data_IF_680042272366
#
_entry.id   IF_680042272366
#
_cell.length_a   1.000
_cell.length_b   1.000
_cell.length_c   1.000
_cell.angle_alpha   90.00
_cell.angle_beta   90.00
_cell.angle_gamma   90.00
#
_symmetry.space_group_name_H-M   'P 1'
#
loop_
_entity.id
_entity.type
_entity.pdbx_description
1 polymer ?
#
# COMPACT_ATOMS: atom_id res chain seq x y z
N UNK A 1 -25.01 48.81 -75.38
CA UNK A 1 -24.09 48.77 -76.06
C UNK A 1 -23.03 47.45 -75.20
N UNK A 2 -22.40 46.64 -75.41
CA UNK A 2 -21.68 45.83 -75.23
C UNK A 2 -20.50 45.99 -73.97
N UNK A 3 -20.01 45.22 -73.05
CA UNK A 3 -18.83 44.45 -73.32
C UNK A 3 -18.81 43.54 -71.77
N UNK A 4 -18.89 42.18 -71.95
CA UNK A 4 -18.21 41.64 -70.95
C UNK A 4 -16.82 41.40 -71.33
N UNK A 5 -16.42 40.72 -70.69
CA UNK A 5 -14.85 40.08 -69.69
C UNK A 5 -14.72 39.60 -68.34
N UNK A 6 -15.16 38.50 -67.71
CA UNK A 6 -13.97 37.56 -67.55
C UNK A 6 -12.69 37.61 -66.67
N UNK A 7 -12.71 37.44 -65.84
CA UNK A 7 -11.27 36.66 -65.07
C UNK A 7 -11.57 35.93 -63.87
N UNK A 8 -11.78 34.56 -63.45
CA UNK A 8 -11.73 34.20 -62.23
C UNK A 8 -10.56 34.40 -61.53
N UNK A 9 -10.61 34.55 -60.18
CA UNK A 9 -9.68 34.28 -59.14
C UNK A 9 -10.02 34.05 -57.79
N UNK A 10 -9.44 32.83 -57.88
CA UNK A 10 -9.91 32.11 -56.07
C UNK A 10 -9.19 32.73 -55.26
N UNK A 11 -9.54 34.02 -54.63
CA UNK A 11 -9.39 34.34 -53.29
C UNK A 11 -9.40 33.18 -51.83
N UNK A 12 -7.60 32.72 -51.60
CA UNK A 12 -7.78 32.15 -50.22
C UNK A 12 -8.50 32.76 -49.24
N UNK A 13 -9.20 31.63 -48.40
CA UNK A 13 -9.96 31.73 -47.56
C UNK A 13 -8.27 32.05 -46.41
N UNK A 14 -7.83 32.54 -45.57
CA UNK A 14 -7.38 32.91 -44.81
C UNK A 14 -8.07 32.49 -43.22
N UNK A 15 -7.96 31.03 -43.08
CA UNK A 15 -8.09 30.06 -41.69
C UNK A 15 -7.57 31.56 -40.63
N UNK A 16 -8.35 32.52 -39.99
CA UNK A 16 -8.11 33.06 -38.79
C UNK A 16 -8.13 31.93 -37.22
N UNK A 17 -6.48 32.01 -37.58
CA UNK A 17 -5.95 31.04 -36.63
C UNK A 17 -6.09 31.96 -34.94
N UNK A 18 -7.29 31.33 -34.71
CA UNK A 18 -7.78 32.02 -33.29
C UNK A 18 -7.18 31.51 -32.58
N UNK A 19 -5.53 32.49 -31.87
CA UNK A 19 -5.16 32.02 -30.98
C UNK A 19 -5.53 32.33 -29.67
N UNK A 20 -6.12 31.54 -29.13
CA UNK A 20 -6.83 31.42 -27.78
C UNK A 20 -5.30 31.36 -27.03
N UNK A 21 -5.23 33.19 -26.46
CA UNK A 21 -4.05 33.72 -25.51
C UNK A 21 -4.61 33.29 -23.96
N UNK A 22 -4.63 31.47 -23.47
CA UNK A 22 -5.10 31.65 -22.47
C UNK A 22 -4.17 32.17 -21.67
N UNK A 23 -4.29 33.46 -21.24
CA UNK A 23 -3.66 34.15 -20.39
C UNK A 23 -3.47 33.17 -18.97
N UNK A 24 -2.82 32.60 -18.80
CA UNK A 24 -2.90 31.70 -17.17
C UNK A 24 -2.48 32.82 -15.67
N UNK A 25 -3.84 33.57 -15.84
CA UNK A 25 -3.59 34.18 -14.65
C UNK A 25 -3.04 33.38 -13.52
N UNK A 26 -2.01 33.19 -13.08
CA UNK A 26 -1.39 32.53 -11.95
C UNK A 26 -1.05 34.05 -11.03
N UNK A 27 -2.44 33.84 -10.80
CA UNK A 27 -1.87 35.24 -9.15
C UNK A 27 -2.54 34.09 -7.69
N UNK A 28 -2.09 33.75 -7.18
CA UNK A 28 -1.70 32.95 -6.13
C UNK A 28 -0.86 33.68 -5.34
N UNK A 29 -1.39 35.14 -4.97
CA UNK A 29 -0.43 36.19 -3.86
C UNK A 29 -0.89 35.12 -2.86
N UNK A 30 0.01 34.53 -2.20
CA UNK A 30 0.14 34.06 -1.05
C UNK A 30 0.06 34.63 -0.54
N UNK A 31 -0.73 35.36 0.54
CA UNK A 31 -0.30 36.54 1.54
C UNK A 31 0.12 36.12 2.60
N UNK A 32 1.47 36.90 2.59
CA UNK A 32 2.15 36.55 3.82
C UNK A 32 1.38 36.87 5.06
N UNK A 33 0.58 36.29 5.59
CA UNK A 33 0.62 36.13 6.65
C UNK A 33 1.44 35.51 8.15
N UNK A 34 1.59 35.90 9.06
CA UNK A 34 2.75 35.71 10.01
C UNK A 34 2.31 34.53 10.33
N UNK A 35 3.17 33.76 10.17
CA UNK A 35 2.73 32.25 10.89
C UNK A 35 2.77 31.82 12.46
N UNK A 36 1.59 32.31 12.71
CA UNK A 36 1.80 32.37 14.63
C UNK A 36 2.76 31.08 14.86
N UNK A 37 3.46 31.07 15.08
CA UNK A 37 4.54 30.24 16.09
C UNK A 37 3.75 29.82 17.28
N UNK A 38 3.62 28.62 17.73
CA UNK A 38 3.51 28.14 19.13
C UNK A 38 4.95 27.87 20.22
N UNK A 39 4.77 28.18 21.53
CA UNK A 39 6.20 28.06 22.15
C UNK A 39 7.11 27.05 21.60
N UNK A 40 6.78 25.34 21.31
CA UNK A 40 6.87 24.59 21.25
C UNK A 40 7.73 24.69 19.24
N UNK A 41 7.02 25.17 18.65
CA UNK A 41 7.63 25.39 16.95
C UNK A 41 8.29 26.53 16.98
N UNK A 42 8.50 27.27 18.03
CA UNK A 42 9.65 28.68 18.28
C UNK A 42 10.98 27.94 18.78
N UNK A 43 10.94 26.90 19.26
CA UNK A 43 11.57 26.19 20.08
C UNK A 43 12.68 25.43 18.79
N UNK A 44 11.93 24.79 18.06
CA UNK A 44 11.84 23.81 17.30
C UNK A 44 12.90 24.91 15.59
N UNK A 45 12.07 25.70 15.71
CA UNK A 45 12.58 26.75 14.42
C UNK A 45 14.02 27.04 15.02
N UNK A 46 14.50 27.24 16.30
CA UNK A 46 15.76 27.96 16.60
C UNK A 46 16.70 26.58 16.80
N UNK A 47 15.99 25.53 16.66
CA UNK A 47 17.59 24.23 16.69
C UNK A 47 17.57 24.13 15.22
N UNK A 48 16.70 24.19 14.15
CA UNK A 48 16.23 23.73 12.46
C UNK A 48 16.32 25.39 12.10
N UNK A 49 17.77 26.00 11.63
CA UNK A 49 17.79 27.30 11.30
C UNK A 49 17.39 27.34 9.56
N UNK A 50 17.36 26.12 9.04
CA UNK A 50 17.53 25.83 8.01
C UNK A 50 15.94 25.40 6.88
N UNK A 51 15.19 24.91 8.22
CA UNK A 51 14.01 25.42 7.87
C UNK A 51 13.01 25.83 7.99
N UNK A 52 12.23 26.62 6.85
CA UNK A 52 10.92 27.51 6.80
C UNK A 52 10.31 26.92 8.06
N UNK A 53 9.66 28.40 9.05
CA UNK A 53 8.70 28.19 10.00
C UNK A 53 7.26 27.46 9.14
N UNK A 54 6.90 27.51 8.16
CA UNK A 54 5.65 27.24 7.27
C UNK A 54 5.80 25.72 7.40
N UNK A 55 7.26 24.72 6.52
CA UNK A 55 7.44 23.68 6.45
C UNK A 55 6.94 22.60 8.38
N UNK A 56 7.63 23.35 9.31
CA UNK A 56 7.18 23.35 10.95
C UNK A 56 6.05 22.64 10.99
N UNK A 57 5.32 24.21 11.25
CA UNK A 57 3.86 24.06 11.25
C UNK A 57 3.38 23.00 10.46
N UNK A 58 3.11 22.80 9.56
CA UNK A 58 2.99 21.85 8.52
C UNK A 58 2.85 20.18 8.53
N UNK A 59 4.41 19.96 8.73
CA UNK A 59 4.32 18.70 9.49
C UNK A 59 4.07 18.45 10.54
N UNK A 60 3.97 19.23 11.73
CA UNK A 60 4.02 18.96 12.90
C UNK A 60 1.93 18.49 12.46
N UNK A 61 1.20 19.16 11.91
CA UNK A 61 -0.30 18.99 11.65
C UNK A 61 -0.37 17.57 11.42
N UNK A 62 0.76 17.26 10.14
CA UNK A 62 0.34 16.10 9.41
C UNK A 62 1.22 14.97 10.85
N UNK A 63 1.89 14.90 11.31
CA UNK A 63 2.32 14.30 12.66
C UNK A 63 0.98 13.73 13.33
N UNK A 64 0.68 14.77 14.33
CA UNK A 64 -0.08 14.91 15.05
C UNK A 64 -1.64 14.05 14.64
N UNK A 65 -1.94 14.62 13.23
CA UNK A 65 -3.24 13.66 12.43
C UNK A 65 -2.95 12.27 11.97
N UNK A 66 -1.84 11.58 11.82
CA UNK A 66 -0.98 10.48 11.77
C UNK A 66 -1.24 9.48 13.11
N UNK A 67 -0.68 9.95 13.87
CA UNK A 67 -0.75 9.74 15.43
C UNK A 67 -2.21 9.47 15.91
N UNK A 68 -3.09 10.06 15.61
CA UNK A 68 -4.85 10.36 15.82
C UNK A 68 -5.16 8.86 15.09
N UNK A 69 -4.89 9.23 13.82
CA UNK A 69 -4.92 8.12 12.93
C UNK A 69 -4.85 6.76 13.40
N UNK A 70 -3.44 6.49 13.93
CA UNK A 70 -3.31 4.95 14.66
C UNK A 70 -3.92 4.86 15.66
N UNK A 71 -3.65 5.42 16.47
CA UNK A 71 -4.70 5.60 18.23
C UNK A 71 -5.92 5.19 17.72
N UNK A 72 -6.91 5.78 16.99
CA UNK A 72 -8.17 6.10 16.88
C UNK A 72 -8.62 4.98 16.44
N UNK A 73 -7.69 4.63 14.90
CA UNK A 73 -8.29 3.82 13.76
C UNK A 73 -7.58 2.14 13.70
N UNK A 74 -6.39 2.12 14.02
CA UNK A 74 -5.55 1.34 13.91
C UNK A 74 -5.80 -0.09 14.98
N UNK A 75 -6.19 1.25 16.18
CA UNK A 75 -6.24 0.19 17.65
C UNK A 75 -7.30 -1.06 17.57
N UNK A 76 -8.62 0.09 16.98
CA UNK A 76 -9.86 -0.64 17.49
C UNK A 76 -10.12 -1.96 16.28
N UNK A 77 -9.29 -1.12 14.79
CA UNK A 77 -9.69 -2.31 13.86
C UNK A 77 -8.79 -3.86 14.28
N UNK A 78 -7.49 -3.46 14.83
CA UNK A 78 -6.93 -4.98 15.33
C UNK A 78 -7.41 -5.64 16.33
N UNK A 79 -7.79 -5.00 17.13
CA UNK A 79 -8.75 -5.75 18.17
C UNK A 79 -9.63 -6.75 17.93
N UNK A 80 -10.53 -5.78 17.03
CA UNK A 80 -11.69 -6.56 16.17
C UNK A 80 -11.07 -7.61 15.05
N UNK A 81 -9.71 -7.80 14.19
CA UNK A 81 -9.48 -8.70 13.55
C UNK A 81 -9.07 -9.81 14.72
N UNK A 82 -8.04 -9.26 15.77
CA UNK A 82 -7.46 -10.24 16.29
C UNK A 82 -9.06 -11.05 17.07
N UNK A 83 -9.96 -10.35 17.58
CA UNK A 83 -11.51 -10.93 18.03
C UNK A 83 -11.49 -11.97 16.61
N UNK A 84 -11.74 -12.02 15.61
CA UNK A 84 -11.64 -12.65 14.46
C UNK A 84 -10.86 -13.86 14.29
N UNK A 85 -10.00 -13.84 14.26
CA UNK A 85 -8.72 -14.73 13.91
C UNK A 85 -8.49 -15.55 15.53
N UNK A 86 -9.18 -15.01 16.59
CA UNK A 86 -9.33 -16.27 17.55
C UNK A 86 -10.53 -17.08 17.48
N UNK A 87 -11.65 -16.59 17.21
CA UNK A 87 -11.93 -16.89 16.64
C UNK A 87 -11.96 -19.24 15.74
N UNK A 88 -11.61 -17.92 14.52
CA UNK A 88 -11.05 -18.93 13.61
C UNK A 88 -10.23 -20.28 14.52
N UNK A 89 -9.12 -19.65 14.87
CA UNK A 89 -8.04 -20.50 15.64
C UNK A 89 -8.71 -21.27 16.59
N UNK A 90 -9.82 -20.95 17.36
CA UNK A 90 -10.67 -22.23 17.70
C UNK A 90 -11.26 -23.04 17.29
N UNK A 91 -11.93 -22.69 16.19
CA UNK A 91 -12.59 -23.67 15.06
C UNK A 91 -11.52 -24.38 14.77
N UNK A 92 -10.21 -24.20 14.03
CA UNK A 92 -9.07 -24.94 13.10
C UNK A 92 -8.84 -25.62 14.48
N UNK A 93 -8.43 -25.17 15.60
CA UNK A 93 -8.17 -26.45 17.19
C UNK A 93 -8.70 -27.38 17.54
N UNK A 94 -10.26 -27.62 16.84
CA UNK A 94 -11.38 -28.40 17.19
C UNK A 94 -11.13 -29.28 15.99
N UNK A 95 -11.17 -28.71 14.83
CA UNK A 95 -11.12 -29.39 13.74
C UNK A 95 -10.05 -30.53 13.52
N UNK A 96 -8.22 -29.73 14.09
CA UNK A 96 -7.43 -30.78 14.33
C UNK A 96 -7.32 -31.73 15.29
N UNK A 97 -7.97 -31.45 16.21
CA UNK A 97 -8.34 -32.22 17.07
C UNK A 97 -9.31 -33.61 16.79
N UNK A 98 -10.19 -33.21 16.15
CA UNK A 98 -11.26 -34.39 15.30
C UNK A 98 -10.57 -35.21 14.63
N UNK A 99 -9.36 -34.55 13.72
CA UNK A 99 -8.62 -35.09 12.64
C UNK A 99 -7.36 -36.20 13.68
N UNK A 100 -6.70 -35.37 14.71
CA UNK A 100 -6.06 -36.36 15.26
C UNK A 100 -6.47 -37.71 15.86
N UNK A 101 -8.32 -37.87 16.33
CA UNK A 101 -9.13 -38.85 16.71
C UNK A 101 -9.16 -39.76 15.70
N UNK A 102 -9.77 -39.23 14.71
CA UNK A 102 -10.29 -39.87 13.61
C UNK A 102 -9.28 -40.89 13.05
N UNK A 103 -8.08 -40.55 13.00
CA UNK A 103 -6.62 -41.21 12.36
C UNK A 103 -7.14 -40.87 10.72
N UNK A 104 -7.70 -40.04 10.10
CA UNK A 104 -8.08 -39.65 8.81
C UNK A 104 -6.48 -39.66 8.35
N UNK A 105 -5.44 -38.74 9.39
CA UNK A 105 -4.77 -37.92 8.91
C UNK A 105 -3.38 -39.04 8.30
N UNK A 106 -3.48 -40.32 8.96
CA UNK A 106 -3.03 -41.59 8.81
C UNK A 106 -3.31 -42.39 7.40
N UNK A 107 -4.51 -42.35 7.58
CA UNK A 107 -5.00 -43.12 6.08
C UNK A 107 -4.83 -42.40 5.03
N UNK A 108 -4.59 -41.16 4.58
CA UNK A 108 -4.76 -40.65 3.38
C UNK A 108 -3.28 -41.02 2.76
N UNK A 109 -2.92 -41.57 1.34
CA UNK A 109 -2.05 -41.88 0.77
C UNK A 109 -0.70 -40.60 0.34
N UNK A 110 0.64 -40.76 0.52
CA UNK A 110 1.50 -39.89 0.26
C UNK A 110 1.45 -39.32 -1.15
N UNK A 111 0.93 -38.66 -1.60
CA UNK A 111 1.62 -38.48 -3.29
C UNK A 111 2.65 -38.55 -3.32
N UNK A 112 2.95 -38.98 -4.37
CA UNK A 112 4.24 -39.01 -5.43
C UNK A 112 5.16 -37.62 -5.32
N UNK A 113 4.30 -36.98 -5.40
CA UNK A 113 4.82 -34.99 -5.82
C UNK A 113 5.00 -34.68 -4.34
N UNK A 114 4.28 -34.72 -2.77
CA UNK A 114 4.80 -34.31 -1.67
C UNK A 114 5.39 -34.90 -0.89
N UNK A 115 6.39 -33.86 -0.32
CA UNK A 115 8.17 -33.95 0.38
C UNK A 115 9.02 -34.61 -0.61
N UNK A 116 8.82 -34.43 -1.41
CA UNK A 116 9.83 -34.92 -2.75
C UNK A 116 11.80 -34.12 -1.91
N UNK A 117 12.40 -34.95 -1.77
CA UNK A 117 13.96 -34.35 -1.74
C UNK A 117 15.11 -34.90 -2.36
N UNK A 118 15.59 -34.10 -3.15
CA UNK A 118 16.62 -34.25 -3.97
C UNK A 118 18.20 -34.15 -3.55
N UNK A 119 17.99 -33.51 -2.25
CA UNK A 119 19.17 -33.38 -1.32
C UNK A 119 18.75 -33.13 -0.43
N UNK A 120 19.67 -33.76 0.85
CA UNK A 120 19.14 -33.04 2.46
C UNK A 120 19.29 -32.16 2.83
N UNK A 121 19.24 -31.70 3.92
CA UNK A 121 18.94 -30.03 4.37
C UNK A 121 20.38 -30.15 5.04
N UNK A 122 21.06 -29.06 5.29
CA UNK A 122 22.23 -29.35 5.80
C UNK A 122 22.50 -28.63 7.81
N UNK A 123 21.43 -28.96 8.31
CA UNK A 123 20.71 -28.99 9.71
C UNK A 123 20.34 -30.12 9.89
N UNK A 124 20.23 -30.74 11.25
CA UNK A 124 20.07 -31.74 11.88
C UNK A 124 20.25 -32.93 11.30
N UNK A 125 18.93 -33.71 11.03
CA UNK A 125 19.18 -35.16 10.61
C UNK A 125 19.05 -34.84 8.60
N UNK A 126 18.60 -33.90 7.97
CA UNK A 126 18.42 -33.27 6.88
C UNK A 126 17.54 -34.09 6.19
N UNK A 127 16.48 -34.22 7.06
CA UNK A 127 15.05 -34.34 6.79
C UNK A 127 13.81 -34.04 7.54
N UNK A 128 14.16 -32.64 7.69
CA UNK A 128 13.12 -32.20 8.63
C UNK A 128 13.28 -30.31 7.96
N UNK A 129 12.18 -30.14 7.97
CA UNK A 129 12.15 -27.97 7.55
C UNK A 129 12.45 -27.68 8.78
N UNK A 130 12.77 -26.43 8.75
CA UNK A 130 13.10 -25.48 9.67
C UNK A 130 11.54 -24.96 10.47
N UNK A 131 11.00 -24.96 10.38
CA UNK A 131 9.40 -25.76 10.99
C UNK A 131 8.68 -26.63 10.33
N UNK A 132 9.73 -27.87 10.86
CA UNK A 132 8.93 -28.39 10.83
C UNK A 132 7.92 -29.46 12.23
N UNK A 133 6.43 -29.58 11.78
CA UNK A 133 5.70 -29.78 13.40
C UNK A 133 5.28 -31.49 12.99
N UNK A 134 5.56 -32.29 13.67
CA UNK A 134 5.76 -33.82 13.51
C UNK A 134 4.12 -34.41 13.49
N UNK A 135 2.85 -33.26 14.02
CA UNK A 135 1.42 -33.50 14.11
C UNK A 135 1.26 -33.69 12.93
N UNK A 136 1.43 -32.45 11.77
CA UNK A 136 0.69 -32.10 10.59
C UNK A 136 1.97 -32.68 9.75
N UNK A 137 2.99 -32.69 10.13
CA UNK A 137 3.77 -32.66 8.43
C UNK A 137 4.56 -34.22 8.30
N UNK A 138 3.96 -34.97 7.87
CA UNK A 138 4.38 -36.15 7.18
C UNK A 138 5.39 -36.85 6.41
N UNK A 139 6.11 -37.25 7.02
CA UNK A 139 7.70 -37.28 5.92
C UNK A 139 6.94 -39.36 5.18
N UNK A 140 7.25 -38.77 3.74
CA UNK A 140 7.19 -39.88 2.93
C UNK A 140 8.06 -41.19 3.53
N UNK A 141 7.40 -42.09 3.83
CA UNK A 141 8.15 -43.47 3.87
C UNK A 141 8.97 -44.04 2.38
N UNK A 142 9.95 -44.18 2.60
CA UNK A 142 10.47 -44.85 1.23
C UNK A 142 10.15 -46.10 1.13
N UNK A 143 9.28 -46.21 0.11
CA UNK A 143 9.03 -47.56 -0.47
C UNK A 143 10.16 -48.82 -0.94
#
# INVERSE_FOLDING_TARGET
MFRSNFMRVLSKRPIQQLRLSFRRSAATSVGNTPVKLTAEEAAIAKRLPDVSPEEIVSTEKTANFWRNVSLYLCIPAILLSVLNARYLYKKHQKHMKHLEESGELEEEPIYAYENIRNTKYPWGNGEKTLFWNDKVNRLKKEE
#
